data_IF_660935716609
#
_entry.id   IF_660935716609
#
_cell.length_a   1.000
_cell.length_b   1.000
_cell.length_c   1.000
_cell.angle_alpha   90.00
_cell.angle_beta   90.00
_cell.angle_gamma   90.00
#
_symmetry.space_group_name_H-M   'P 1'
#
loop_
_entity.id
_entity.type
_entity.pdbx_description
1 polymer ?
#
# COMPACT_ATOMS: atom_id res chain seq x y z
N UNK A 1 -25.64 -23.61 -16.15
CA UNK A 1 -26.34 -23.66 -14.63
C UNK A 1 -26.96 -22.04 -14.03
N UNK A 2 -28.11 -21.76 -13.72
CA UNK A 2 -28.09 -20.36 -12.77
C UNK A 2 -28.42 -20.93 -11.85
N UNK A 3 -26.71 -20.29 -11.24
CA UNK A 3 -26.33 -20.56 -9.46
C UNK A 3 -27.16 -19.87 -8.57
N UNK A 4 -28.72 -19.71 -8.76
CA UNK A 4 -29.45 -18.65 -7.88
C UNK A 4 -29.82 -18.78 -6.63
N UNK A 5 -29.35 -17.89 -5.73
CA UNK A 5 -29.73 -18.58 -4.39
C UNK A 5 -30.68 -18.76 -3.90
N UNK A 6 -30.59 -19.77 -2.94
CA UNK A 6 -32.22 -19.69 -2.42
C UNK A 6 -32.31 -19.20 -1.52
N UNK A 7 -34.07 -19.02 -1.21
CA UNK A 7 -34.34 -18.25 -0.18
C UNK A 7 -33.78 -18.41 1.40
N UNK A 8 -33.57 -19.71 1.78
CA UNK A 8 -32.64 -20.00 2.91
C UNK A 8 -31.46 -19.10 2.53
N UNK A 9 -30.46 -19.35 1.75
CA UNK A 9 -29.15 -18.84 1.82
C UNK A 9 -29.57 -17.06 1.45
N UNK A 10 -30.52 -16.56 1.16
CA UNK A 10 -30.68 -14.87 0.98
C UNK A 10 -30.94 -14.53 2.11
N UNK A 11 -31.70 -15.43 3.70
CA UNK A 11 -32.23 -15.55 4.27
C UNK A 11 -30.83 -15.24 5.64
N UNK A 12 -29.87 -16.05 5.56
CA UNK A 12 -28.78 -16.50 6.28
C UNK A 12 -27.67 -15.38 6.09
N UNK A 13 -27.54 -14.53 7.10
CA UNK A 13 -26.47 -13.29 7.11
C UNK A 13 -25.36 -14.08 7.10
N UNK A 14 -25.17 -15.15 7.20
CA UNK A 14 -23.25 -15.75 7.76
C UNK A 14 -23.06 -16.10 6.15
N UNK A 15 -23.83 -16.34 4.84
CA UNK A 15 -23.49 -16.50 3.31
C UNK A 15 -23.39 -14.97 2.83
N UNK A 16 -24.12 -14.30 3.18
CA UNK A 16 -24.29 -12.66 2.71
C UNK A 16 -22.90 -11.76 3.07
N UNK A 17 -22.27 -11.54 4.20
CA UNK A 17 -21.27 -11.61 5.10
C UNK A 17 -20.05 -12.02 4.88
N UNK A 18 -19.60 -13.25 4.73
CA UNK A 18 -18.50 -13.63 4.41
C UNK A 18 -17.82 -12.68 2.92
N UNK A 19 -18.04 -12.91 2.19
CA UNK A 19 -17.70 -12.32 0.75
C UNK A 19 -17.91 -10.53 0.76
N UNK A 20 -18.43 -10.20 1.87
CA UNK A 20 -19.03 -8.66 2.55
C UNK A 20 -18.26 -8.10 2.80
N UNK A 21 -17.40 -8.87 4.09
CA UNK A 21 -16.53 -8.53 5.05
C UNK A 21 -14.90 -8.07 3.89
N UNK A 22 -14.59 -9.03 2.78
CA UNK A 22 -13.33 -8.79 2.44
C UNK A 22 -13.29 -7.87 1.28
N UNK A 23 -14.64 -7.51 0.82
CA UNK A 23 -14.59 -6.40 -0.11
C UNK A 23 -14.68 -4.88 0.82
N UNK A 24 -15.48 -5.11 1.71
CA UNK A 24 -15.01 -3.88 2.71
C UNK A 24 -13.95 -3.74 3.71
N UNK A 25 -13.13 -5.01 3.87
CA UNK A 25 -11.88 -4.42 4.02
C UNK A 25 -11.30 -3.83 3.41
N UNK A 26 -11.36 -4.53 1.73
CA UNK A 26 -10.38 -3.72 0.68
C UNK A 26 -10.98 -2.63 0.39
N UNK A 27 -11.94 -2.06 0.61
CA UNK A 27 -12.59 -0.69 -0.01
C UNK A 27 -12.27 -0.17 1.48
N UNK A 28 -12.14 0.03 2.58
CA UNK A 28 -11.66 0.37 4.00
C UNK A 28 -10.02 1.09 3.85
N UNK A 29 -9.44 -0.12 3.51
CA UNK A 29 -7.89 0.36 2.94
C UNK A 29 -7.69 0.92 2.42
N UNK A 30 -8.09 0.62 1.14
CA UNK A 30 -7.92 1.50 -0.24
C UNK A 30 -8.60 3.07 0.44
N UNK A 31 -9.18 3.11 0.71
CA UNK A 31 -9.59 4.92 1.61
C UNK A 31 -9.21 5.30 2.42
N UNK A 32 -8.72 4.40 3.19
CA UNK A 32 -7.70 4.75 4.75
C UNK A 32 -6.41 5.60 4.10
N UNK A 33 -5.83 4.38 3.35
CA UNK A 33 -4.11 4.75 2.65
C UNK A 33 -4.16 5.84 1.63
N UNK A 34 -5.63 6.12 0.93
CA UNK A 34 -5.67 6.72 0.16
C UNK A 34 -5.51 8.35 0.70
N UNK A 35 -6.32 8.28 1.65
CA UNK A 35 -6.65 9.81 2.62
C UNK A 35 -5.16 9.93 3.55
N UNK A 36 -4.41 9.00 3.74
CA UNK A 36 -2.93 8.99 4.31
C UNK A 36 -1.93 9.74 3.72
N UNK A 37 -2.26 8.60 2.30
CA UNK A 37 -1.04 9.32 1.52
C UNK A 37 -1.22 10.86 0.96
N UNK A 38 -2.24 11.64 1.08
CA UNK A 38 -2.68 13.35 1.28
C UNK A 38 -1.33 13.69 1.95
N UNK A 39 -1.69 13.53 3.57
CA UNK A 39 -0.98 13.49 4.28
C UNK A 39 1.05 13.50 4.00
N UNK A 40 1.31 12.35 3.35
CA UNK A 40 2.24 11.93 3.08
C UNK A 40 3.06 12.60 1.72
N UNK A 41 1.57 12.63 1.03
CA UNK A 41 2.38 13.63 0.01
C UNK A 41 3.35 14.82 0.26
N UNK A 42 2.10 16.30 1.39
CA UNK A 42 2.50 17.16 1.70
C UNK A 42 4.23 16.92 2.32
N UNK A 43 4.06 16.09 3.51
CA UNK A 43 5.26 15.65 3.84
C UNK A 43 6.48 15.47 2.99
N UNK A 44 6.40 14.67 2.03
CA UNK A 44 7.22 14.28 1.34
C UNK A 44 7.82 15.70 -0.03
N UNK A 45 7.16 16.71 0.14
CA UNK A 45 6.94 17.44 -0.72
C UNK A 45 7.83 18.27 0.17
N UNK A 46 7.63 18.57 1.20
CA UNK A 46 8.14 19.17 2.69
C UNK A 46 9.82 18.44 2.62
N UNK A 47 9.67 17.77 2.60
CA UNK A 47 11.24 16.60 2.57
C UNK A 47 12.29 16.97 1.54
N UNK A 48 11.41 16.96 0.43
CA UNK A 48 12.41 17.13 -0.81
C UNK A 48 13.00 18.82 -0.94
N UNK A 49 12.23 19.47 -0.38
CA UNK A 49 12.76 20.89 -0.37
C UNK A 49 13.87 21.43 0.29
N UNK A 50 13.16 20.35 1.59
CA UNK A 50 14.83 20.13 2.80
C UNK A 50 15.78 19.69 2.41
N UNK A 51 15.48 18.55 1.59
CA UNK A 51 17.45 17.82 1.02
C UNK A 51 17.44 18.73 -0.16
N UNK A 52 16.62 19.88 -0.60
CA UNK A 52 17.53 20.00 -1.75
C UNK A 52 18.70 21.27 -1.02
N UNK A 53 18.02 22.19 -0.30
CA UNK A 53 18.72 23.06 0.46
C UNK A 53 19.68 22.82 1.34
N UNK A 54 19.37 20.97 1.71
CA UNK A 54 20.98 21.14 2.59
C UNK A 54 22.10 20.22 2.24
N UNK A 55 23.39 20.60 2.85
CA UNK A 55 24.40 20.29 2.02
C UNK A 55 24.58 18.51 2.55
N UNK A 56 25.18 17.73 2.13
CA UNK A 56 25.91 16.56 2.50
C UNK A 56 25.33 15.94 4.15
N UNK A 57 26.34 16.55 4.79
CA UNK A 57 26.13 16.57 6.23
C UNK A 57 24.34 16.58 6.40
N UNK A 58 23.96 17.63 6.28
CA UNK A 58 22.43 17.78 6.35
C UNK A 58 21.29 17.33 6.35
N UNK A 59 21.95 16.75 4.97
CA UNK A 59 20.44 15.79 4.11
C UNK A 59 20.60 14.35 5.18
N UNK A 60 21.75 13.82 5.93
CA UNK A 60 21.77 12.69 6.08
C UNK A 60 21.38 12.86 7.94
N UNK A 61 21.34 14.35 8.59
CA UNK A 61 20.89 14.36 9.81
C UNK A 61 19.51 14.31 9.11
N UNK A 62 19.09 15.19 8.35
CA UNK A 62 17.45 14.96 8.23
C UNK A 62 17.06 13.86 8.43
N UNK A 63 17.34 12.57 7.29
CA UNK A 63 16.78 11.30 7.06
C UNK A 63 17.08 10.71 8.48
N UNK A 64 17.79 10.57 9.12
CA UNK A 64 17.97 10.38 10.71
C UNK A 64 17.51 10.77 11.50
N UNK A 65 16.74 11.70 11.55
CA UNK A 65 16.05 12.39 12.67
C UNK A 65 14.79 11.80 13.19
N UNK A 66 14.59 11.12 13.95
CA UNK A 66 14.23 9.87 14.21
C UNK A 66 12.23 10.49 14.09
N UNK A 67 12.54 11.49 14.23
CA UNK A 67 10.56 11.84 13.44
C UNK A 67 9.98 11.65 11.87
N UNK A 68 11.28 12.01 11.08
CA UNK A 68 11.47 12.24 9.79
C UNK A 68 11.87 10.17 9.14
N UNK A 69 12.66 9.71 9.83
CA UNK A 69 12.76 8.37 9.84
C UNK A 69 11.70 7.44 9.98
N UNK A 70 10.92 7.83 11.19
CA UNK A 70 9.19 7.06 11.31
C UNK A 70 8.41 7.29 10.01
N UNK A 71 8.05 8.82 9.83
CA UNK A 71 7.29 9.12 8.79
C UNK A 71 7.39 8.42 7.39
N UNK A 72 9.01 8.40 7.23
CA UNK A 72 9.48 7.72 5.98
C UNK A 72 8.94 6.29 5.97
N UNK A 73 9.36 5.91 6.64
CA UNK A 73 9.35 4.15 7.02
C UNK A 73 7.19 3.88 7.14
N UNK A 74 6.26 4.35 7.40
CA UNK A 74 5.32 4.97 7.50
C UNK A 74 4.53 4.70 6.15
N UNK A 75 5.09 6.28 5.54
CA UNK A 75 4.96 6.68 3.98
C UNK A 75 5.50 5.08 3.33
N UNK A 76 6.29 4.48 3.43
CA UNK A 76 6.92 3.57 2.68
C UNK A 76 5.81 2.39 2.39
N UNK A 77 5.24 2.26 3.61
CA UNK A 77 4.55 0.63 4.53
C UNK A 77 3.17 1.25 3.21
N UNK A 78 2.73 2.35 3.70
CA UNK A 78 1.27 3.17 3.06
C UNK A 78 1.01 2.94 1.63
N UNK A 79 2.28 3.82 1.24
CA UNK A 79 2.24 3.33 -0.11
C UNK A 79 2.44 2.47 -0.70
N UNK A 80 2.99 1.30 -0.29
CA UNK A 80 2.80 0.07 -0.57
C UNK A 80 1.68 -1.04 -1.02
N UNK A 81 1.03 -0.50 0.43
CA UNK A 81 -0.43 -1.30 0.47
C UNK A 81 -1.11 -0.42 -0.69
N UNK A 82 -1.15 0.76 -0.60
CA UNK A 82 -2.53 1.43 -1.54
C UNK A 82 -2.14 1.10 -2.83
N UNK A 83 -0.62 1.20 -3.40
CA UNK A 83 -0.64 0.93 -4.81
C UNK A 83 -0.73 -0.74 -5.22
N UNK A 84 -0.50 -1.73 -4.31
CA UNK A 84 -0.96 -2.80 -4.05
C UNK A 84 -2.27 -3.46 -4.49
N UNK A 85 -3.06 -2.88 -3.62
CA UNK A 85 -4.78 -2.55 -3.78
C UNK A 85 -5.19 -1.91 -4.87
N UNK A 86 -4.66 -0.74 -5.62
CA UNK A 86 -4.95 0.12 -6.46
C UNK A 86 -4.55 -0.75 -8.04
N UNK A 87 -3.71 -1.02 -7.65
CA UNK A 87 -3.10 -2.33 -8.96
C UNK A 87 -4.13 -4.07 -8.89
N UNK A 88 -4.08 -4.22 -7.60
CA UNK A 88 -5.31 -5.40 -7.83
C UNK A 88 -6.01 -4.82 -8.80
N UNK A 89 -7.35 -3.77 -7.95
CA UNK A 89 -8.44 -3.28 -8.69
C UNK A 89 -8.53 -3.46 -10.45
N UNK A 90 -7.15 -3.14 -10.92
CA UNK A 90 -7.21 -2.96 -11.93
C UNK A 90 -6.80 -4.25 -13.19
N UNK A 91 -6.28 -5.02 -12.09
CA UNK A 91 -5.74 -6.76 -13.03
C UNK A 91 -7.18 -6.86 -12.62
N UNK A 92 -7.86 -6.80 -11.66
CA UNK A 92 -9.12 -8.02 -11.35
C UNK A 92 -10.31 -7.19 -12.55
N UNK A 93 -10.14 -5.97 -12.94
CA UNK A 93 -11.28 -4.93 -13.69
C UNK A 93 -10.74 -5.57 -15.40
N UNK A 94 -9.45 -6.11 -15.69
CA UNK A 94 -9.06 -5.71 -17.41
C UNK A 94 -8.01 -7.13 -17.31
N UNK A 95 -8.03 -7.78 -16.64
CA UNK A 95 -7.18 -9.36 -16.88
C UNK A 95 -7.79 -10.55 -16.61
N UNK A 96 -8.12 -11.28 -17.72
CA UNK A 96 -9.12 -12.61 -16.85
C UNK A 96 -8.07 -13.94 -17.07
N UNK A 97 -8.84 -14.53 -16.76
CA UNK A 97 -8.45 -16.31 -16.99
C UNK A 97 -7.09 -16.50 -16.07
N UNK A 98 -6.27 -17.31 -16.55
CA UNK A 98 -5.19 -17.31 -16.06
C UNK A 98 -3.92 -16.63 -15.80
N UNK A 99 -4.07 -15.39 -16.90
CA UNK A 99 -3.14 -14.29 -16.73
C UNK A 99 -3.51 -13.62 -15.50
N UNK A 100 -4.58 -13.48 -15.15
CA UNK A 100 -5.28 -12.59 -13.92
C UNK A 100 -4.53 -12.95 -12.86
N UNK A 101 -4.28 -14.52 -12.40
CA UNK A 101 -3.94 -14.61 -11.28
C UNK A 101 -2.24 -14.60 -11.11
N UNK A 102 -1.38 -14.71 -12.26
CA UNK A 102 -0.69 -14.49 -12.74
C UNK A 102 -0.37 -13.69 -12.64
N UNK A 103 -0.35 -12.12 -13.03
CA UNK A 103 -0.64 -10.70 -12.70
C UNK A 103 -0.57 -10.43 -11.35
N UNK A 104 -1.98 -10.97 -10.41
CA UNK A 104 -2.04 -10.74 -9.14
C UNK A 104 -0.77 -11.34 -8.24
N UNK A 105 -0.22 -12.28 -8.55
CA UNK A 105 0.94 -12.90 -7.80
C UNK A 105 1.99 -11.69 -8.20
N UNK A 106 2.32 -11.11 -9.69
CA UNK A 106 3.14 -10.28 -9.97
C UNK A 106 3.50 -9.04 -9.33
N UNK A 107 2.20 -8.86 -8.98
CA UNK A 107 1.70 -7.14 -8.42
C UNK A 107 2.14 -7.10 -7.02
N UNK A 108 1.63 -8.39 -6.21
CA UNK A 108 2.05 -8.74 -4.71
C UNK A 108 3.83 -8.90 -4.51
N UNK A 109 4.52 -9.79 -5.94
CA UNK A 109 5.83 -9.93 -5.29
C UNK A 109 6.55 -8.54 -5.80
N UNK A 110 6.20 -8.04 -6.86
CA UNK A 110 6.89 -6.42 -6.51
C UNK A 110 6.47 -5.94 -5.93
N UNK A 111 5.38 -5.17 -5.32
CA UNK A 111 5.05 -4.44 -4.61
C UNK A 111 6.33 -4.71 -2.74
N UNK A 112 6.13 -6.31 -2.59
CA UNK A 112 6.75 -6.29 -1.30
C UNK A 112 8.31 -6.80 -1.98
N UNK A 113 8.91 -6.42 -2.83
CA UNK A 113 10.17 -6.07 -3.29
C UNK A 113 10.69 -4.95 -3.37
N UNK A 114 9.55 -4.00 -3.65
CA UNK A 114 9.99 -2.50 -4.10
C UNK A 114 10.04 -2.11 -2.02
N UNK A 115 8.95 -2.28 -1.15
CA UNK A 115 8.88 -2.31 0.09
C UNK A 115 10.00 -2.57 0.45
N UNK A 116 10.61 -4.02 0.82
CA UNK A 116 11.41 -4.51 1.44
C UNK A 116 12.82 -3.85 1.03
N UNK A 117 12.90 -3.60 -0.37
CA UNK A 117 14.38 -2.63 -0.65
C UNK A 117 14.78 -1.24 -0.08
N UNK A 118 13.49 -0.37 -0.03
CA UNK A 118 13.23 1.12 0.47
C UNK A 118 13.96 0.48 1.97
N UNK A 119 12.70 -0.13 2.63
CA UNK A 119 12.71 -0.30 4.28
C UNK A 119 14.30 -0.40 4.31
N UNK A 120 14.91 -1.52 3.49
CA UNK A 120 16.33 -2.07 4.02
C UNK A 120 16.83 -1.00 3.82
N UNK A 121 17.05 -0.06 2.62
CA UNK A 121 17.91 1.28 2.37
C UNK A 121 17.53 2.38 3.44
N UNK A 122 16.55 2.65 3.88
CA UNK A 122 16.32 3.43 5.11
C UNK A 122 16.94 2.96 6.20
N UNK A 123 16.59 1.68 6.56
CA UNK A 123 17.07 1.55 7.58
C UNK A 123 18.61 1.23 7.49
N UNK A 124 19.54 0.65 6.36
CA UNK A 124 20.94 1.73 5.85
C UNK A 124 21.52 2.77 6.17
N UNK A 125 20.49 3.47 6.02
CA UNK A 125 21.07 5.23 6.11
C UNK A 125 20.71 5.56 7.26
N UNK A 126 19.63 4.91 8.53
CA UNK A 126 19.52 5.75 9.94
C UNK A 126 20.69 4.87 11.03
N UNK A 127 20.38 4.03 10.42
CA UNK A 127 21.54 2.86 11.39
C UNK A 127 23.16 2.92 11.40
N UNK A 128 23.40 2.25 9.72
CA UNK A 128 24.43 2.01 9.33
C UNK A 128 25.26 3.67 8.55
N UNK A 129 24.68 4.46 8.19
CA UNK A 129 24.69 5.74 7.65
C UNK A 129 25.54 5.43 6.05
#
# INVERSE_FOLDING_TARGET
MSNKPTRAEIRNPATHYGATKASTRHFLTQRVTGALNIVFTLFLAWLVVSLAGADAAGKLALVRAPLVALTLALLLVVVAIHMRNGMRDVIEDYVDGAANRLALIANTAFTVSVAVVALGALAKIVFWG
#
